data_IF_069449681485
#
_entry.id   IF_069449681485
#
_cell.length_a   1.000
_cell.length_b   1.000
_cell.length_c   1.000
_cell.angle_alpha   90.00
_cell.angle_beta   90.00
_cell.angle_gamma   90.00
#
_symmetry.space_group_name_H-M   'P 1'
#
loop_
_entity.id
_entity.type
_entity.pdbx_description
1 polymer ?
#
# COMPACT_ATOMS: atom_id res chain seq x y z
N UNK A 1 -5.05 15.22 -31.53
CA UNK A 1 -5.37 15.44 -30.34
C UNK A 1 -5.01 15.38 -29.13
N UNK A 2 -4.82 16.82 -28.79
CA UNK A 2 -4.06 16.88 -27.27
C UNK A 2 -5.00 16.17 -26.76
N UNK A 3 -6.15 15.47 -26.66
CA UNK A 3 -6.49 14.64 -25.60
C UNK A 3 -5.92 13.49 -25.26
N UNK A 4 -5.26 12.77 -26.23
CA UNK A 4 -4.75 11.44 -26.05
C UNK A 4 -3.41 12.05 -24.78
N UNK A 5 -2.92 12.97 -24.70
CA UNK A 5 -2.33 13.13 -23.87
C UNK A 5 -2.55 13.60 -22.63
N UNK A 6 -3.78 14.22 -22.42
CA UNK A 6 -4.80 14.82 -21.22
C UNK A 6 -5.10 13.54 -20.84
N UNK A 7 -5.48 12.53 -21.45
CA UNK A 7 -6.16 11.25 -21.16
C UNK A 7 -4.73 10.64 -20.47
N UNK A 8 -3.95 10.09 -20.89
CA UNK A 8 -2.46 9.36 -20.23
C UNK A 8 -2.20 9.68 -19.05
N UNK A 9 -2.23 11.29 -19.11
CA UNK A 9 -1.83 11.91 -17.49
C UNK A 9 -3.23 11.14 -16.67
N UNK A 10 -4.46 11.64 -17.14
CA UNK A 10 -5.52 11.25 -16.44
C UNK A 10 -5.46 9.71 -15.91
N UNK A 11 -4.94 8.85 -16.85
CA UNK A 11 -5.20 7.30 -16.65
C UNK A 11 -3.61 6.92 -15.29
N UNK A 12 -2.47 7.37 -15.73
CA UNK A 12 -1.37 7.39 -14.73
C UNK A 12 -2.01 7.68 -13.15
N UNK A 13 -2.35 8.61 -13.44
CA UNK A 13 -3.22 9.22 -12.23
C UNK A 13 -4.01 8.36 -11.08
N UNK A 14 -4.70 7.87 -12.11
CA UNK A 14 -5.76 6.99 -11.56
C UNK A 14 -5.01 5.65 -11.25
N UNK A 15 -4.02 5.03 -11.94
CA UNK A 15 -3.30 4.06 -11.40
C UNK A 15 -2.86 4.06 -10.34
N UNK A 16 -1.89 5.32 -9.83
CA UNK A 16 -1.18 5.38 -8.94
C UNK A 16 -2.00 5.35 -7.57
N UNK A 17 -3.78 6.02 -7.80
CA UNK A 17 -4.48 5.65 -6.92
C UNK A 17 -5.18 4.35 -6.63
N UNK A 18 -4.92 3.45 -7.71
CA UNK A 18 -6.00 2.08 -7.78
C UNK A 18 -4.50 0.67 -7.19
N UNK A 19 -3.18 1.82 -7.00
CA UNK A 19 -1.80 0.76 -6.92
C UNK A 19 -2.25 0.73 -4.78
N UNK A 20 -2.03 -0.20 -4.46
CA UNK A 20 -1.82 -1.01 -3.70
C UNK A 20 -1.06 0.02 -2.79
N UNK A 21 -1.48 0.36 -1.44
CA UNK A 21 -0.06 1.30 -0.49
C UNK A 21 -0.09 0.33 0.64
N UNK A 22 1.42 0.30 0.75
CA UNK A 22 2.00 -0.84 1.72
C UNK A 22 2.69 0.40 2.84
N UNK A 23 2.46 0.71 4.01
CA UNK A 23 2.86 1.92 4.67
C UNK A 23 3.49 0.85 5.74
N UNK A 24 4.75 1.53 5.95
CA UNK A 24 6.07 0.13 6.90
C UNK A 24 6.72 1.41 7.51
N UNK A 25 7.91 0.36 7.81
CA UNK A 25 9.54 1.47 8.79
C UNK A 25 10.27 0.15 8.17
N UNK A 26 11.44 0.83 8.17
CA UNK A 26 13.02 0.08 7.89
C UNK A 26 13.06 -1.36 8.75
N UNK A 27 13.06 -1.18 9.53
CA UNK A 27 13.22 -1.97 10.64
C UNK A 27 12.20 -2.59 11.16
N UNK A 28 10.95 -3.21 10.66
CA UNK A 28 10.36 -3.88 10.42
C UNK A 28 9.83 -5.45 9.71
N UNK A 29 10.35 -6.42 10.62
CA UNK A 29 10.36 -7.91 10.08
C UNK A 29 9.26 -7.98 8.80
N UNK A 30 8.21 -8.04 9.68
CA UNK A 30 6.52 -8.35 9.00
C UNK A 30 6.30 -7.01 7.64
N UNK A 31 6.83 -5.70 7.65
CA UNK A 31 6.85 -5.45 6.29
C UNK A 31 7.93 -5.80 5.84
N UNK A 32 8.69 -6.53 5.56
CA UNK A 32 9.76 -7.09 4.61
C UNK A 32 8.92 -7.99 4.30
N UNK A 33 8.27 -9.00 5.05
CA UNK A 33 7.45 -10.49 4.69
C UNK A 33 6.64 -9.82 3.52
N UNK A 34 5.32 -8.72 3.88
CA UNK A 34 4.72 -8.59 2.83
C UNK A 34 5.06 -8.26 1.82
N UNK A 35 6.55 -7.53 1.87
CA UNK A 35 6.71 -6.93 0.36
C UNK A 35 7.70 -7.73 0.01
N UNK A 36 8.19 -9.05 0.09
CA UNK A 36 8.42 -9.99 -0.26
C UNK A 36 7.39 -10.63 -1.21
N UNK A 37 6.58 -10.93 -0.54
CA UNK A 37 5.00 -11.53 -0.91
C UNK A 37 4.68 -10.95 -1.99
N UNK A 38 4.34 -9.80 -2.17
CA UNK A 38 3.88 -9.17 -3.37
C UNK A 38 5.10 -8.96 -4.30
N UNK A 39 6.40 -9.19 -4.12
CA UNK A 39 7.27 -9.41 -5.56
C UNK A 39 7.11 -10.26 -6.22
N UNK A 40 6.86 -11.44 -5.18
CA UNK A 40 6.92 -12.97 -5.77
C UNK A 40 5.73 -13.22 -6.45
N UNK A 41 4.71 -12.16 -5.78
CA UNK A 41 3.36 -12.83 -7.02
C UNK A 41 2.90 -12.05 -8.07
N UNK A 42 3.98 -11.37 -8.21
CA UNK A 42 4.11 -9.95 -9.07
C UNK A 42 3.10 -8.98 -8.94
N UNK A 43 2.48 -8.32 -7.89
CA UNK A 43 1.58 -7.58 -7.76
C UNK A 43 2.17 -6.41 -7.58
N UNK A 44 1.87 -5.14 -8.41
CA UNK A 44 2.54 -3.75 -7.66
C UNK A 44 1.81 -3.21 -6.80
N UNK A 45 2.74 -2.46 -6.34
CA UNK A 45 2.36 -1.50 -5.20
C UNK A 45 3.39 -0.79 -4.80
N UNK A 46 2.56 0.28 -3.84
CA UNK A 46 3.68 1.81 -3.70
C UNK A 46 4.32 1.14 -2.03
N UNK A 47 5.44 1.67 -1.63
CA UNK A 47 6.12 0.93 -0.65
C UNK A 47 6.05 2.65 0.37
N UNK A 48 5.53 2.94 1.67
CA UNK A 48 5.84 4.47 1.99
C UNK A 48 6.24 4.09 3.49
N UNK A 49 7.55 4.75 3.38
CA UNK A 49 8.10 4.39 4.78
C UNK A 49 7.64 6.03 5.62
N UNK A 50 6.75 5.13 6.25
CA UNK A 50 5.81 6.40 7.85
C UNK A 50 6.72 7.10 8.27
N UNK A 51 8.13 6.73 8.52
CA UNK A 51 9.35 7.29 9.45
C UNK A 51 9.48 8.41 8.36
N UNK A 52 9.54 8.60 7.12
CA UNK A 52 10.30 9.55 6.55
C UNK A 52 9.18 10.48 5.72
N UNK A 53 7.63 10.44 6.48
CA UNK A 53 6.22 11.02 5.30
C UNK A 53 5.41 11.00 6.91
N UNK A 54 5.22 12.27 6.81
CA UNK A 54 4.45 12.80 8.50
C UNK A 54 2.96 12.75 8.12
N UNK A 55 2.22 13.13 6.79
CA UNK A 55 1.26 12.55 6.53
C UNK A 55 0.73 11.03 6.39
N UNK A 56 1.49 9.97 6.19
CA UNK A 56 1.33 8.82 5.92
C UNK A 56 1.64 8.18 7.42
N UNK A 57 2.33 8.81 8.34
CA UNK A 57 2.26 8.42 9.58
C UNK A 57 0.75 8.62 10.32
N UNK A 58 0.37 9.99 10.32
CA UNK A 58 -0.66 10.38 10.47
C UNK A 58 -2.38 9.50 10.07
N UNK A 59 -1.84 8.98 8.61
CA UNK A 59 -3.01 8.00 8.48
C UNK A 59 -2.99 6.87 9.01
N UNK A 60 -1.64 6.20 9.09
CA UNK A 60 -1.72 4.74 9.46
C UNK A 60 -2.47 4.62 11.37
N UNK A 61 -1.74 6.04 11.52
CA UNK A 61 -2.41 6.32 13.17
C UNK A 61 -4.15 6.40 13.34
N UNK A 62 -4.71 6.70 11.90
CA UNK A 62 -5.99 7.61 11.68
C UNK A 62 -6.82 6.34 11.95
N UNK A 63 -6.00 5.20 11.15
CA UNK A 63 -7.33 4.15 10.87
C UNK A 63 -6.68 2.77 11.92
N UNK A 64 -5.77 3.11 12.45
CA UNK A 64 -5.53 1.92 13.44
C UNK A 64 -5.72 2.20 15.39
N UNK A 65 -6.70 3.65 15.36
CA UNK A 65 -6.87 4.09 16.52
C UNK A 65 -5.61 4.58 17.17
N UNK A 66 -5.00 5.48 16.42
CA UNK A 66 -3.89 5.81 17.06
C UNK A 66 -2.37 5.39 17.23
N UNK A 67 -2.83 3.84 16.91
CA UNK A 67 -1.29 2.70 16.32
C UNK A 67 -0.77 3.20 15.73
N UNK A 68 0.32 3.03 15.56
CA UNK A 68 1.66 3.00 14.29
C UNK A 68 1.98 1.80 14.09
N UNK A 69 0.94 1.12 13.82
CA UNK A 69 1.15 -0.28 13.40
C UNK A 69 1.74 -0.68 12.05
N UNK A 70 2.54 -1.18 11.34
CA UNK A 70 3.00 -1.80 10.12
C UNK A 70 3.08 -2.75 10.27
N UNK A 71 3.00 -3.60 9.43
CA UNK A 71 2.42 -3.05 7.52
C UNK A 71 1.27 -2.77 7.94
N UNK A 72 0.54 -1.46 7.64
CA UNK A 72 -0.88 -0.99 7.24
C UNK A 72 -0.86 -1.43 5.22
N UNK A 73 -1.54 -1.78 4.80
CA UNK A 73 -1.65 -2.38 3.46
C UNK A 73 -3.00 -1.61 3.06
N UNK A 74 -3.38 -1.20 2.12
CA UNK A 74 -4.86 -0.25 1.96
C UNK A 74 -4.69 -0.88 0.26
N UNK A 75 -5.74 -1.41 -0.15
CA UNK A 75 -6.20 -2.07 -1.17
C UNK A 75 -6.84 -0.67 -2.22
N UNK A 76 -6.88 -0.93 -3.23
CA UNK A 76 -7.64 0.03 -4.34
C UNK A 76 -9.40 0.25 -4.34
N UNK A 77 -9.74 -0.80 -3.31
CA UNK A 77 -11.51 -1.16 -3.11
C UNK A 77 -11.55 -0.95 -1.79
N UNK A 78 -10.71 0.04 -1.01
CA UNK A 78 -10.59 0.75 0.30
C UNK A 78 -10.63 -0.48 1.43
N UNK A 79 -10.46 -1.73 0.99
CA UNK A 79 -10.43 -2.12 2.39
C UNK A 79 -8.92 -1.87 2.90
N UNK A 80 -8.34 -2.28 3.98
CA UNK A 80 -7.27 -2.39 4.64
C UNK A 80 -7.01 -3.82 5.64
N UNK A 81 -5.62 -4.57 5.20
CA UNK A 81 -4.98 -5.00 5.81
C UNK A 81 -4.08 -5.06 7.33
N UNK A 82 -4.22 -5.13 8.14
CA UNK A 82 -3.01 -4.52 9.37
C UNK A 82 -2.30 -6.01 9.80
N UNK A 83 -0.59 -5.77 9.12
CA UNK A 83 -0.09 -7.33 9.80
C UNK A 83 -0.58 -8.34 9.50
N UNK A 84 -0.82 -8.22 7.83
CA UNK A 84 -1.04 -9.87 7.82
C UNK A 84 -0.70 -10.97 7.67
N UNK A 85 -0.95 -12.45 8.26
CA UNK A 85 -0.22 -13.18 7.52
C UNK A 85 0.46 -13.23 6.17
N UNK A 86 0.89 -14.31 5.50
CA UNK A 86 0.78 -14.59 4.05
C UNK A 86 -0.61 -15.47 3.89
N UNK A 87 -1.06 -16.21 4.85
CA UNK A 87 -1.94 -16.80 4.03
C UNK A 87 -3.15 -15.29 4.12
N UNK A 88 -3.57 -14.39 5.06
CA UNK A 88 -4.01 -13.67 4.47
C UNK A 88 -3.73 -12.83 3.71
N UNK A 89 -2.87 -12.14 3.47
CA UNK A 89 -2.40 -11.61 1.75
C UNK A 89 -2.98 -12.59 0.61
N UNK A 90 -3.16 -13.86 0.77
CA UNK A 90 -3.21 -14.73 -0.14
C UNK A 90 -4.51 -15.03 -0.60
N UNK A 91 -5.27 -14.38 0.54
CA UNK A 91 -6.76 -14.68 0.38
C UNK A 91 -7.20 -13.61 0.09
N UNK A 92 -6.78 -12.53 0.19
CA UNK A 92 -7.56 -11.16 -0.48
C UNK A 92 -7.08 -11.22 -1.96
N UNK A 93 -6.54 -12.00 -2.51
CA UNK A 93 -6.38 -12.57 -4.29
C UNK A 93 -6.83 -13.52 -4.49
N UNK A 94 -7.95 -14.52 -3.70
CA UNK A 94 -8.45 -15.69 -4.57
C UNK A 94 -10.04 -15.24 -4.83
#
# INVERSE_FOLDING_TARGET
>A
MSNNSALSSVNEQISNEQKIKIYATTWCGDCRMAKRWFDSHGVSYEYINIEEDELAAAYVSRVNGGMYSVPTIVFPDGSILVEPSPRELAAKFS
#
